data_IF_125134657587
#
_entry.id   IF_125134657587
#
_cell.length_a   1.000
_cell.length_b   1.000
_cell.length_c   1.000
_cell.angle_alpha   90.00
_cell.angle_beta   90.00
_cell.angle_gamma   90.00
#
_symmetry.space_group_name_H-M   'P 1'
#
loop_
_entity.id
_entity.type
_entity.pdbx_description
1 polymer ?
#
# COMPACT_ATOMS: atom_id res chain seq x y z
N UNK A 1 -28.10 -30.35 7.07
CA UNK A 1 -27.05 -29.13 6.15
C UNK A 1 -25.89 -29.87 5.52
N UNK A 2 -25.30 -28.74 4.74
CA UNK A 2 -24.61 -29.31 3.68
C UNK A 2 -22.87 -28.58 4.34
N UNK A 3 -21.78 -28.99 4.41
CA UNK A 3 -20.43 -29.18 4.55
C UNK A 3 -20.36 -27.79 3.75
N UNK A 4 -19.94 -26.53 4.32
CA UNK A 4 -19.31 -25.23 2.94
C UNK A 4 -18.12 -25.15 2.92
N UNK A 5 -17.22 -25.51 1.84
CA UNK A 5 -15.89 -25.31 1.71
C UNK A 5 -15.49 -24.09 0.51
N UNK A 6 -14.82 -23.33 0.87
CA UNK A 6 -14.17 -22.17 -0.01
C UNK A 6 -13.29 -21.25 0.27
N UNK A 7 -13.19 -20.57 -0.77
CA UNK A 7 -11.41 -19.62 -0.07
C UNK A 7 -12.24 -18.26 0.21
N UNK A 8 -11.23 -17.96 0.93
CA UNK A 8 -11.37 -16.48 1.32
C UNK A 8 -10.30 -15.56 0.01
N UNK A 9 -11.41 -14.44 -0.53
CA UNK A 9 -10.52 -13.36 -1.00
C UNK A 9 -10.76 -12.24 -0.23
N UNK A 10 -9.42 -11.17 -0.24
CA UNK A 10 -10.00 -9.81 -0.33
C UNK A 10 -9.25 -8.90 -1.22
N UNK A 11 -9.44 -7.65 -1.52
CA UNK A 11 -9.09 -7.20 -2.32
C UNK A 11 -9.41 -5.13 -3.03
N UNK A 12 -8.55 -4.54 -3.03
CA UNK A 12 -8.86 -3.31 -3.87
C UNK A 12 -8.67 -3.17 -4.74
N UNK A 13 -9.65 -2.18 -5.40
CA UNK A 13 -10.28 -2.21 -6.60
C UNK A 13 -9.90 -0.52 -7.04
N UNK A 14 -8.82 -0.05 -8.12
CA UNK A 14 -8.84 1.11 -8.86
C UNK A 14 -9.23 1.22 -10.18
N UNK A 15 -9.52 2.31 -10.32
CA UNK A 15 -10.13 2.88 -11.82
C UNK A 15 -8.78 3.77 -11.84
N UNK A 16 -8.42 3.82 -12.94
CA UNK A 16 -6.86 4.67 -13.42
C UNK A 16 -7.55 5.87 -14.19
N UNK A 17 -7.33 6.62 -13.63
CA UNK A 17 -8.09 7.90 -13.56
C UNK A 17 -6.72 9.10 -14.84
N UNK A 18 -7.30 8.90 -16.27
CA UNK A 18 -6.45 9.69 -16.86
C UNK A 18 -5.66 10.95 -15.81
N UNK A 19 -4.31 11.31 -15.92
CA UNK A 19 -3.78 12.06 -15.69
C UNK A 19 -3.78 13.00 -17.04
N UNK A 20 -4.32 14.29 -17.32
CA UNK A 20 -4.31 15.62 -17.59
C UNK A 20 -3.32 16.07 -17.75
N UNK A 21 -1.80 15.82 -18.91
CA UNK A 21 -0.95 16.10 -18.85
C UNK A 21 -1.20 17.81 -19.11
N UNK A 22 -1.63 18.72 -18.41
CA UNK A 22 -1.01 20.02 -18.51
C UNK A 22 0.64 20.38 -18.96
N UNK A 23 0.41 21.11 -19.80
CA UNK A 23 2.11 21.42 -20.13
C UNK A 23 3.49 21.84 -19.37
N UNK A 24 3.17 22.32 -18.58
CA UNK A 24 4.10 23.30 -17.59
C UNK A 24 4.11 22.05 -15.85
N UNK A 25 3.16 21.26 -16.00
CA UNK A 25 3.31 20.17 -15.00
C UNK A 25 4.73 19.32 -14.69
N UNK A 26 5.08 18.92 -15.87
CA UNK A 26 6.63 18.35 -15.49
C UNK A 26 7.59 18.62 -14.65
N UNK A 27 7.61 20.15 -14.33
CA UNK A 27 8.58 20.84 -13.25
C UNK A 27 8.12 20.95 -12.13
N UNK A 28 6.39 20.66 -11.99
CA UNK A 28 6.15 21.05 -10.41
C UNK A 28 5.86 19.47 -9.55
N UNK A 29 5.69 18.25 -10.51
CA UNK A 29 5.08 17.17 -9.82
C UNK A 29 6.10 16.31 -9.24
N UNK A 30 6.44 16.37 -8.09
CA UNK A 30 7.05 15.54 -7.69
C UNK A 30 6.90 13.97 -8.14
N UNK A 31 7.66 13.12 -8.24
CA UNK A 31 7.18 11.99 -8.91
C UNK A 31 6.93 11.23 -7.73
N UNK A 32 5.57 10.87 -7.03
CA UNK A 32 4.75 10.42 -5.98
C UNK A 32 4.59 9.13 -6.99
N UNK A 33 5.24 7.81 -6.46
CA UNK A 33 4.50 6.83 -6.84
C UNK A 33 2.80 6.12 -6.90
N UNK A 34 2.78 5.51 -7.89
CA UNK A 34 0.72 5.46 -7.78
C UNK A 34 0.79 4.03 -8.51
N UNK A 35 0.40 3.16 -7.66
CA UNK A 35 0.63 1.46 -8.30
C UNK A 35 0.43 0.43 -6.97
N UNK A 36 0.71 -0.56 -7.51
CA UNK A 36 0.50 -1.99 -6.25
C UNK A 36 1.39 -2.07 -5.69
N UNK A 37 1.57 -2.55 -4.45
CA UNK A 37 3.08 -2.71 -3.20
C UNK A 37 2.70 -4.05 -2.90
N UNK A 38 3.42 -4.63 -2.72
CA UNK A 38 3.26 -5.80 -1.56
C UNK A 38 4.71 -5.78 -0.78
N UNK A 39 4.55 -6.45 0.58
CA UNK A 39 5.52 -6.88 1.43
C UNK A 39 5.21 -8.73 1.55
N UNK A 40 6.86 -8.97 1.88
CA UNK A 40 6.81 -10.58 1.86
C UNK A 40 8.31 -10.74 2.79
N UNK A 41 7.98 -11.77 3.53
CA UNK A 41 9.31 -11.91 4.26
C UNK A 41 10.29 -12.37 3.22
N UNK A 42 10.25 -13.10 2.41
CA UNK A 42 11.22 -13.36 1.46
C UNK A 42 11.98 -12.19 0.19
N UNK A 43 10.84 -11.75 -0.11
CA UNK A 43 11.22 -10.74 -1.30
C UNK A 43 11.10 -9.62 -0.42
N UNK A 44 10.88 -9.33 0.56
CA UNK A 44 10.46 -7.55 1.01
C UNK A 44 9.39 -6.27 0.40
N UNK A 45 10.00 -5.66 0.29
CA UNK A 45 9.10 -4.41 -0.50
C UNK A 45 9.27 -4.57 -1.88
N UNK A 46 8.14 -4.51 -2.29
CA UNK A 46 8.04 -4.28 -3.77
C UNK A 46 7.26 -3.32 -4.44
N UNK A 47 6.99 -2.56 -5.04
CA UNK A 47 6.36 -2.00 -6.07
C UNK A 47 5.83 -2.90 -6.85
N UNK A 48 4.70 -2.96 -7.63
CA UNK A 48 3.76 -3.05 -8.80
C UNK A 48 3.16 -2.32 -9.19
N UNK A 49 3.89 -1.79 -10.62
CA UNK A 49 3.55 -0.52 -11.44
C UNK A 49 2.29 -1.18 -11.74
N UNK A 50 1.34 -0.44 -12.80
CA UNK A 50 0.34 -0.25 -13.49
C UNK A 50 0.36 -1.03 -14.80
N UNK A 51 1.34 -0.40 -15.71
CA UNK A 51 2.22 -1.23 -16.60
C UNK A 51 2.49 -2.66 -16.16
N UNK A 52 2.94 -3.14 -15.31
CA UNK A 52 3.33 -4.50 -14.87
C UNK A 52 2.24 -5.11 -14.89
N UNK A 53 1.46 -4.53 -13.98
CA UNK A 53 0.22 -5.37 -13.99
C UNK A 53 -0.61 -5.84 -15.21
N UNK A 54 -0.74 -4.66 -16.25
CA UNK A 54 -1.44 -4.64 -17.24
C UNK A 54 -1.00 -6.19 -18.15
N UNK A 55 0.58 -6.08 -18.06
CA UNK A 55 1.02 -7.36 -18.71
C UNK A 55 1.56 -8.30 -18.53
N UNK A 56 1.27 -8.56 -16.89
CA UNK A 56 1.34 -9.86 -15.95
C UNK A 56 0.63 -9.89 -14.71
N UNK A 57 0.01 -10.33 -14.74
CA UNK A 57 -0.93 -10.67 -13.27
C UNK A 57 -0.12 -11.01 -12.34
N UNK A 58 0.02 -10.30 -11.00
CA UNK A 58 0.91 -10.91 -9.92
C UNK A 58 -0.11 -12.19 -9.44
N UNK A 59 1.13 -13.10 -8.88
CA UNK A 59 0.78 -14.55 -8.63
C UNK A 59 1.92 -14.73 -7.32
N UNK A 60 1.98 -14.10 -6.24
CA UNK A 60 2.89 -14.84 -5.19
C UNK A 60 2.63 -15.60 -4.11
N UNK A 61 2.73 -16.82 -3.51
CA UNK A 61 2.46 -17.37 -2.19
C UNK A 61 3.60 -16.79 -1.52
N UNK A 62 2.81 -16.76 -0.34
CA UNK A 62 3.44 -16.35 0.75
C UNK A 62 2.66 -16.61 2.16
N UNK A 63 3.71 -16.99 3.62
CA UNK A 63 2.95 -17.22 4.55
C UNK A 63 2.72 -15.95 4.91
N UNK A 64 2.80 -14.97 4.98
CA UNK A 64 2.51 -13.63 5.50
C UNK A 64 3.18 -12.31 4.56
N UNK A 65 2.91 -11.30 5.72
CA UNK A 65 2.81 -10.12 4.48
C UNK A 65 1.57 -9.11 4.46
N UNK A 66 1.43 -8.24 3.56
CA UNK A 66 0.88 -6.99 3.26
C UNK A 66 0.68 -6.99 1.67
N UNK A 67 -0.46 -6.61 1.25
CA UNK A 67 -0.60 -6.03 -0.24
C UNK A 67 -1.47 -4.72 0.02
N UNK A 68 -0.87 -3.78 -0.51
CA UNK A 68 -1.38 -2.69 -0.80
C UNK A 68 -1.88 -1.89 -2.13
N UNK A 69 -2.53 -1.01 -2.28
CA UNK A 69 -2.72 -0.09 -3.55
C UNK A 69 -2.38 1.46 -3.24
N UNK A 70 -1.28 2.38 -3.60
CA UNK A 70 -0.95 3.61 -3.39
C UNK A 70 -1.60 4.66 -4.12
N UNK A 71 -1.72 5.33 -3.23
CA UNK A 71 -1.50 6.78 -4.09
C UNK A 71 -0.99 8.00 -3.48
N UNK A 72 -1.27 8.87 -4.38
CA UNK A 72 0.17 10.19 -3.91
C UNK A 72 0.01 10.31 -2.10
N UNK A 73 -1.50 10.42 -1.33
CA UNK A 73 -1.31 10.93 -0.10
C UNK A 73 -1.89 9.52 0.94
N UNK A 74 -2.65 8.78 -0.13
CA UNK A 74 -3.69 7.77 0.60
C UNK A 74 -2.38 6.39 0.35
N UNK A 75 -2.90 5.56 1.35
CA UNK A 75 -3.04 4.02 0.82
C UNK A 75 -4.20 2.93 1.38
N UNK A 76 -4.04 2.25 1.10
CA UNK A 76 -5.22 0.57 0.91
C UNK A 76 -4.45 -0.26 1.36
N UNK A 77 -4.29 -0.59 2.53
CA UNK A 77 -3.46 -1.87 2.79
C UNK A 77 -4.34 -3.09 3.24
N UNK A 78 -4.42 -4.19 3.02
CA UNK A 78 -4.82 -5.58 3.53
C UNK A 78 -4.19 -6.54 4.08
N UNK A 79 -4.12 -6.81 5.22
CA UNK A 79 -3.12 -7.16 6.16
C UNK A 79 -3.53 -8.52 6.47
N UNK A 80 -3.50 -9.72 5.79
CA UNK A 80 -3.44 -11.28 5.89
C UNK A 80 -3.15 -11.36 7.56
N UNK A 81 -3.82 -11.96 8.48
CA UNK A 81 -3.35 -12.85 9.42
C UNK A 81 -2.24 -13.94 9.31
N UNK A 82 -1.41 -13.90 10.67
CA UNK A 82 0.00 -14.70 9.78
C UNK A 82 -0.13 -16.34 10.12
N UNK A 83 0.17 -17.19 9.16
CA UNK A 83 0.36 -18.59 9.18
C UNK A 83 -0.77 -19.42 8.33
N UNK A 84 -1.83 -18.99 7.48
CA UNK A 84 -2.78 -19.94 7.46
C UNK A 84 -1.74 -19.63 5.82
N UNK A 85 -0.89 -19.18 5.29
CA UNK A 85 -0.82 -19.20 3.69
C UNK A 85 -1.58 -18.16 2.74
N UNK A 86 -0.86 -17.50 1.81
CA UNK A 86 -1.53 -16.65 1.03
C UNK A 86 -1.20 -17.05 -0.23
N UNK A 87 -1.91 -16.20 -1.04
CA UNK A 87 -1.14 -16.00 -2.59
C UNK A 87 -1.95 -14.58 -3.02
N UNK A 88 -1.10 -13.50 -3.01
CA UNK A 88 -1.02 -12.46 -3.50
C UNK A 88 -1.26 -12.10 -4.75
N UNK A 89 -1.86 -11.29 -5.66
CA UNK A 89 -2.97 -11.45 -6.77
C UNK A 89 -2.97 -10.06 -7.41
N UNK A 90 -2.65 -9.82 -8.88
CA UNK A 90 -3.56 -8.66 -9.20
C UNK A 90 -4.10 -9.02 -10.10
N UNK A 91 -5.10 -8.31 -11.09
CA UNK A 91 -5.73 -8.54 -11.92
C UNK A 91 -5.92 -6.92 -12.79
N UNK A 92 -6.06 -6.82 -14.04
CA UNK A 92 -7.00 -5.99 -14.68
C UNK A 92 -7.84 -6.49 -15.61
N UNK A 93 -8.79 -5.35 -15.45
CA UNK A 93 -9.82 -5.26 -16.22
C UNK A 93 -10.70 -4.48 -17.16
N UNK A 94 -10.50 -4.66 -18.71
CA UNK A 94 -10.57 -3.43 -19.54
C UNK A 94 -12.09 -3.17 -19.01
N UNK A 95 -12.77 -1.74 -19.35
CA UNK A 95 -14.09 -0.98 -19.13
C UNK A 95 -13.86 -0.30 -19.94
N UNK A 96 -15.23 0.09 -20.51
CA UNK A 96 -15.56 1.18 -21.33
C UNK A 96 -14.74 2.57 -20.87
N UNK A 97 -14.46 2.70 -19.63
CA UNK A 97 -14.23 3.64 -18.81
C UNK A 97 -12.70 3.50 -18.67
N UNK A 98 -11.99 3.10 -19.05
CA UNK A 98 -10.59 2.39 -19.13
C UNK A 98 -10.05 1.57 -18.18
N UNK A 99 -8.58 1.27 -18.06
CA UNK A 99 -8.65 -0.10 -17.32
C UNK A 99 -8.84 -0.23 -15.87
N UNK A 100 -9.08 -1.39 -14.94
CA UNK A 100 -9.48 -0.77 -13.67
C UNK A 100 -8.26 -2.14 -13.01
N UNK A 101 -7.67 -1.28 -12.35
CA UNK A 101 -6.36 -2.44 -11.45
C UNK A 101 -7.01 -2.99 -10.42
N UNK A 102 -6.83 -4.43 -9.98
CA UNK A 102 -7.25 -4.83 -8.55
C UNK A 102 -5.94 -5.57 -8.00
N UNK A 103 -5.69 -5.57 -7.12
CA UNK A 103 -4.62 -6.27 -6.28
C UNK A 103 -5.37 -6.72 -4.72
N UNK A 104 -4.97 -7.66 -4.34
CA UNK A 104 -5.40 -8.74 -3.17
C UNK A 104 -4.48 -9.92 -2.87
N UNK A 105 -5.10 -10.31 -1.90
CA UNK A 105 -5.44 -11.71 -1.28
C UNK A 105 -5.83 -13.02 -1.53
N UNK A 106 -5.82 -14.23 -1.72
CA UNK A 106 -6.65 -15.26 -1.83
C UNK A 106 -6.04 -16.19 -0.77
N UNK A 107 -6.75 -17.09 0.25
CA UNK A 107 -6.34 -17.98 1.04
C UNK A 107 -5.76 -19.20 0.25
N UNK A 108 -4.47 -19.72 0.23
CA UNK A 108 -4.27 -21.81 -0.16
C UNK A 108 -4.54 -22.57 -0.02
N UNK A 109 -5.62 -22.71 0.93
CA UNK A 109 -6.40 -23.67 1.27
C UNK A 109 -8.16 -23.24 1.69
N UNK A 110 -8.86 -23.75 0.93
CA UNK A 110 -9.94 -23.37 1.29
C UNK A 110 -10.57 -23.93 3.12
N UNK A 111 -11.63 -22.82 3.37
CA UNK A 111 -12.10 -23.17 4.63
C UNK A 111 -12.95 -23.84 4.62
N UNK A 112 -13.33 -24.50 5.58
CA UNK A 112 -14.28 -25.86 5.85
C UNK A 112 -15.49 -25.74 6.72
N UNK A 113 -16.41 -25.32 6.69
CA UNK A 113 -17.26 -25.25 7.76
C UNK A 113 -18.29 -26.38 7.52
N UNK A 114 -18.34 -27.24 8.76
CA UNK A 114 -19.28 -28.27 8.67
C UNK A 114 -20.49 -27.77 8.91
N UNK A 115 -21.51 -28.63 8.71
CA UNK A 115 -23.00 -28.74 9.02
C UNK A 115 -23.48 -28.42 9.87
N UNK A 116 -24.22 -26.98 10.25
CA UNK A 116 -24.49 -26.52 11.81
C UNK A 116 -23.52 -25.95 12.66
N UNK A 117 -22.37 -25.59 11.99
CA UNK A 117 -20.88 -24.72 12.40
C UNK A 117 -21.28 -23.47 12.05
N UNK A 118 -20.77 -22.66 12.50
CA UNK A 118 -20.15 -21.47 12.08
C UNK A 118 -18.72 -21.34 12.39
N UNK A 119 -18.44 -20.59 11.29
CA UNK A 119 -16.97 -19.65 11.91
C UNK A 119 -16.67 -18.38 11.42
N UNK A 120 -15.94 -17.47 12.35
CA UNK A 120 -15.33 -16.19 11.93
C UNK A 120 -14.22 -16.11 11.46
N UNK A 121 -14.15 -14.84 10.33
CA UNK A 121 -12.87 -14.97 9.22
C UNK A 121 -13.07 -13.10 9.67
N UNK A 122 -12.02 -13.20 10.17
CA UNK A 122 -11.26 -12.38 10.41
C UNK A 122 -10.29 -11.29 9.56
N UNK A 123 -10.05 -9.67 9.43
CA UNK A 123 -9.30 -9.51 8.25
C UNK A 123 -9.37 -8.00 8.90
N UNK A 124 -7.45 -7.49 8.87
CA UNK A 124 -7.53 -6.39 8.78
C UNK A 124 -6.98 -5.90 7.79
N UNK A 125 -7.30 -4.27 7.72
CA UNK A 125 -7.57 -3.43 6.74
C UNK A 125 -6.99 -1.81 7.02
N UNK A 126 -5.75 -1.37 6.70
CA UNK A 126 -5.82 0.00 6.61
C UNK A 126 -6.34 0.54 5.48
N UNK A 127 -6.66 1.81 5.64
CA UNK A 127 -7.08 2.89 4.70
C UNK A 127 -6.97 3.85 5.14
N UNK A 128 -6.10 5.05 5.20
CA UNK A 128 -6.07 6.22 5.27
C UNK A 128 -5.17 6.84 4.77
N UNK A 129 -4.21 7.97 5.01
CA UNK A 129 -3.31 8.85 4.77
C UNK A 129 -1.92 8.22 5.22
N UNK A 130 -0.73 8.45 4.34
CA UNK A 130 0.58 7.94 4.37
C UNK A 130 1.14 8.43 5.63
N UNK A 131 0.62 8.27 6.86
CA UNK A 131 1.37 8.97 8.36
C UNK A 131 1.82 8.16 8.60
N UNK A 132 3.34 7.95 8.55
CA UNK A 132 4.52 6.85 9.41
C UNK A 132 4.25 6.43 10.64
N UNK A 133 3.00 7.45 11.57
CA UNK A 133 3.09 6.83 12.73
C UNK A 133 2.15 5.98 13.24
N UNK A 134 1.04 6.41 11.81
CA UNK A 134 -0.39 5.37 12.25
C UNK A 134 -0.27 4.22 11.71
N UNK A 135 0.68 4.29 9.90
CA UNK A 135 1.04 3.04 9.32
C UNK A 135 2.07 1.88 10.28
N UNK A 136 2.82 2.19 10.85
CA UNK A 136 3.52 1.94 11.91
C UNK A 136 2.72 0.87 12.95
N UNK A 137 1.86 1.40 13.59
CA UNK A 137 0.86 0.69 14.55
C UNK A 137 -0.17 -0.61 13.73
N UNK A 138 -0.27 -0.34 12.36
CA UNK A 138 -1.12 -0.95 11.69
C UNK A 138 -0.13 -2.51 11.24
N UNK A 139 1.10 -1.82 10.34
CA UNK A 139 2.45 -2.90 10.29
C UNK A 139 3.29 -2.53 10.49
N UNK A 140 4.45 -2.87 10.57
CA UNK A 140 6.00 -2.06 11.12
C UNK A 140 7.00 -1.64 9.82
N UNK A 141 6.36 -2.88 8.68
CA UNK A 141 6.84 -2.35 7.47
C UNK A 141 5.84 -1.66 6.35
N UNK A 142 4.65 -1.66 6.58
CA UNK A 142 3.77 -0.21 5.95
C UNK A 142 4.32 0.68 5.99
N UNK A 143 5.32 1.49 6.80
CA UNK A 143 5.89 2.77 7.16
C UNK A 143 6.57 2.75 5.06
N UNK A 144 7.13 1.93 4.66
CA UNK A 144 7.99 1.86 3.41
C UNK A 144 7.43 1.97 1.96
N UNK A 145 5.80 2.15 2.26
CA UNK A 145 5.29 3.24 1.34
C UNK A 145 5.30 4.39 1.47
N UNK A 146 5.50 5.16 2.39
CA UNK A 146 6.50 6.55 2.42
C UNK A 146 7.54 6.23 0.89
N UNK A 147 7.43 6.85 0.33
CA UNK A 147 8.33 6.72 -0.75
C UNK A 147 8.42 8.33 -1.48
N UNK A 148 9.89 8.48 -0.68
CA UNK A 148 10.69 10.64 -0.89
C UNK A 148 11.43 9.76 -2.44
N UNK A 149 11.15 8.75 -2.96
CA UNK A 149 11.92 8.79 -4.64
C UNK A 149 13.29 8.33 -4.31
N UNK A 150 14.31 9.17 -5.30
CA UNK A 150 15.99 9.08 -5.40
C UNK A 150 16.18 10.18 -4.39
N UNK A 151 15.80 11.06 -3.83
CA UNK A 151 15.86 11.89 -2.79
C UNK A 151 15.46 11.58 -1.62
N UNK A 152 15.02 10.73 -1.21
CA UNK A 152 15.15 9.52 0.20
C UNK A 152 16.81 10.10 0.92
N UNK A 153 17.40 9.59 0.69
CA UNK A 153 19.24 9.98 1.40
C UNK A 153 19.29 11.59 1.24
N UNK A 154 18.60 12.36 0.74
CA UNK A 154 18.70 13.88 1.39
C UNK A 154 17.39 13.82 2.29
N UNK A 155 16.06 13.65 1.93
CA UNK A 155 14.74 14.05 2.76
C UNK A 155 14.77 13.67 3.34
N UNK A 156 15.15 12.48 3.90
CA UNK A 156 14.51 11.57 5.55
C UNK A 156 15.88 12.30 5.99
N UNK A 157 16.69 13.07 6.12
CA UNK A 157 17.72 13.71 7.57
C UNK A 157 16.82 15.33 7.57
N UNK A 158 16.66 15.63 6.50
CA UNK A 158 15.92 16.54 6.72
C UNK A 158 14.82 16.96 7.31
N UNK A 159 14.07 16.04 7.30
CA UNK A 159 13.27 15.87 7.79
C UNK A 159 12.78 15.52 9.02
N UNK A 160 13.45 14.58 9.24
CA UNK A 160 14.32 14.47 10.93
C UNK A 160 14.64 15.89 11.55
N UNK A 161 15.46 16.63 11.04
CA UNK A 161 16.08 18.00 11.60
C UNK A 161 14.40 18.58 12.31
N UNK A 162 13.78 18.87 11.01
CA UNK A 162 13.02 19.77 10.99
C UNK A 162 11.71 18.52 11.99
N UNK A 163 11.37 17.70 11.96
CA UNK A 163 11.16 17.27 13.47
C UNK A 163 11.38 17.32 14.81
N UNK A 164 12.43 17.73 14.96
CA UNK A 164 13.29 18.06 15.84
C UNK A 164 12.98 19.64 16.36
N UNK A 165 13.65 20.29 15.44
CA UNK A 165 13.27 21.77 15.79
C UNK A 165 11.53 21.86 15.99
N UNK A 166 10.76 21.06 15.31
CA UNK A 166 9.43 21.25 15.82
C UNK A 166 9.25 20.71 17.26
N UNK A 167 9.27 19.71 17.62
CA UNK A 167 9.64 19.39 18.82
C UNK A 167 9.82 20.52 20.24
N UNK A 168 10.99 21.92 19.85
CA UNK A 168 11.34 22.43 20.84
C UNK A 168 10.26 23.64 20.39
N UNK A 169 10.11 24.14 18.98
CA UNK A 169 9.64 25.28 18.77
C UNK A 169 8.19 25.51 19.04
N UNK A 170 7.72 23.99 18.68
CA UNK A 170 6.46 23.78 18.64
C UNK A 170 5.32 24.44 17.38
N UNK A 171 6.06 25.01 16.63
CA UNK A 171 5.42 25.51 15.46
C UNK A 171 6.22 25.40 14.24
N UNK A 172 4.93 24.53 13.52
CA UNK A 172 5.75 24.19 11.78
C UNK A 172 6.42 25.26 11.34
N UNK A 173 5.85 26.16 10.87
CA UNK A 173 6.26 27.54 10.06
C UNK A 173 7.34 27.93 10.47
N UNK A 174 7.55 28.11 11.71
CA UNK A 174 8.85 28.77 12.46
C UNK A 174 9.92 27.40 12.22
N UNK A 175 10.16 26.30 12.06
CA UNK A 175 10.88 25.02 12.13
C UNK A 175 11.09 24.89 10.67
N UNK A 176 10.69 25.38 9.63
CA UNK A 176 10.80 25.01 8.44
C UNK A 176 11.75 26.39 7.84
N UNK A 177 11.35 27.82 8.44
CA UNK A 177 12.20 28.85 8.42
C UNK A 177 13.92 28.54 9.32
N UNK A 178 13.27 28.13 10.28
CA UNK A 178 15.05 27.24 10.75
C UNK A 178 15.90 26.69 10.29
N UNK A 179 15.26 25.82 9.75
CA UNK A 179 15.95 24.66 8.96
C UNK A 179 16.28 24.99 7.09
N UNK A 180 15.61 26.18 6.80
CA UNK A 180 16.08 26.88 5.35
C UNK A 180 17.21 27.43 5.55
N UNK A 181 17.54 28.34 7.33
CA UNK A 181 18.53 29.21 7.41
C UNK A 181 19.54 28.18 7.78
N UNK A 182 19.21 26.61 8.09
CA UNK A 182 20.14 26.02 8.54
C UNK A 182 21.14 25.13 7.12
N UNK A 183 20.27 25.02 6.27
CA UNK A 183 20.59 24.29 4.73
C UNK A 183 21.07 25.36 3.17
#
# INVERSE_FOLDING_TARGET
GETWSGYRYSQILRAQVAEQSSGLGFLTRLPSYKGGAIFTPEDKYQKIDFEEMYEANLARPTPSGWVAMLQHYFVGALLPDAGTGYEFYSNVTNRDTGPRYLIGYKTTQPTVVPAGSSQELDGEMYIGPKETERMIKADNQLELTVDYGWLTPVSSPLFWVMTYINRVVNNWGVSIILLTLLV
#
